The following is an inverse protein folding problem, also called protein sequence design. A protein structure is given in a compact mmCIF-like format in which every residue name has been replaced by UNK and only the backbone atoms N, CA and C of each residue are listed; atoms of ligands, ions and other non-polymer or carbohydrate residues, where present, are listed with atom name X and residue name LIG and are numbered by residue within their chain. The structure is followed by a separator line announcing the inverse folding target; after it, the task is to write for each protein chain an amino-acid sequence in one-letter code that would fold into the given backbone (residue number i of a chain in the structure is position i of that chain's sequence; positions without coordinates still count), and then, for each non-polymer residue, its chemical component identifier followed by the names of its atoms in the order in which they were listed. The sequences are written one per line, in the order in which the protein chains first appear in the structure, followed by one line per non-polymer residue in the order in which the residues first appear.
data_IF_677533133636
#
_entry.id   IF_677533133636
#
_cell.length_a   1.000
_cell.length_b   1.000
_cell.length_c   1.000
_cell.angle_alpha   90.00
_cell.angle_beta   90.00
_cell.angle_gamma   90.00
#
_symmetry.space_group_name_H-M   'P 1'
#
loop_
_entity.id
_entity.type
_entity.pdbx_description
1 polymer ?
#
# COMPACT_ATOMS: atom_id res chain seq x y z
N UNK A 1 24.32 -0.48 -0.48
CA UNK A 1 23.69 0.61 -1.35
C UNK A 1 22.24 0.78 -1.00
N UNK A 2 21.31 1.41 -1.09
CA UNK A 2 20.31 2.38 -0.48
C UNK A 2 19.43 2.83 -1.61
N UNK A 3 18.66 2.56 -1.82
CA UNK A 3 17.32 3.24 -2.59
C UNK A 3 15.82 3.58 -1.81
N UNK A 4 15.15 4.79 -2.00
CA UNK A 4 13.83 5.43 -1.23
C UNK A 4 13.46 5.60 -2.09
N UNK A 5 12.17 5.15 -2.13
CA UNK A 5 10.68 5.86 -3.09
C UNK A 5 9.73 6.27 -2.41
N UNK A 6 9.54 7.64 -2.77
CA UNK A 6 8.30 8.21 -1.99
C UNK A 6 7.35 8.70 -3.00
N UNK A 7 6.08 8.49 -3.27
CA UNK A 7 4.70 8.95 -3.51
C UNK A 7 4.10 9.60 -2.44
N UNK A 8 3.30 10.93 -2.99
CA UNK A 8 3.10 11.61 -2.43
C UNK A 8 3.43 12.51 -1.13
N UNK A 9 4.05 12.61 -1.23
CA UNK A 9 4.82 12.93 0.28
C UNK A 9 5.29 14.56 0.13
N UNK A 10 4.91 15.12 1.37
CA UNK A 10 5.36 16.78 1.36
C UNK A 10 7.08 17.01 0.65
N UNK A 11 6.96 18.12 -0.04
CA UNK A 11 8.11 19.15 -0.49
C UNK A 11 9.52 18.66 0.36
N UNK A 12 8.85 19.19 1.59
CA UNK A 12 10.01 19.47 2.60
C UNK A 12 10.32 18.20 3.21
N UNK A 13 9.61 16.88 2.59
CA UNK A 13 10.63 15.55 2.90
C UNK A 13 11.61 15.38 1.62
N UNK A 14 10.90 15.64 1.10
CA UNK A 14 12.22 15.27 -0.50
C UNK A 14 13.31 16.11 -0.71
N UNK A 15 13.46 17.22 -0.06
CA UNK A 15 13.95 18.67 0.39
C UNK A 15 15.20 17.81 1.38
N UNK A 16 14.68 17.25 2.37
CA UNK A 16 15.22 16.45 3.17
C UNK A 16 16.19 15.35 2.68
N UNK A 17 15.50 14.41 2.33
CA UNK A 17 16.30 13.16 1.91
C UNK A 17 17.46 13.71 0.43
N UNK A 18 17.60 14.71 0.10
CA UNK A 18 18.33 15.31 -0.60
C UNK A 18 19.72 15.61 -0.18
N UNK A 19 19.64 15.80 0.85
CA UNK A 19 20.98 16.56 1.59
C UNK A 19 21.83 14.94 1.92
N UNK A 20 21.73 13.79 1.49
CA UNK A 20 22.10 12.83 1.76
C UNK A 20 22.14 11.86 0.29
N UNK A 21 20.93 12.32 -0.09
CA UNK A 21 20.78 10.96 -1.39
C UNK A 21 20.64 11.78 -2.49
N UNK A 22 21.21 11.17 -3.69
CA UNK A 22 20.69 11.76 -4.83
C UNK A 22 19.33 11.42 -5.79
N UNK A 23 18.70 12.40 -5.43
CA UNK A 23 17.37 12.00 -6.77
C UNK A 23 17.74 11.83 -7.73
N UNK A 24 17.80 10.51 -8.21
CA UNK A 24 17.48 10.51 -9.98
C UNK A 24 16.66 9.49 -10.49
N UNK A 25 14.93 10.62 -10.16
CA UNK A 25 14.02 10.49 -10.70
C UNK A 25 12.78 10.88 -9.86
N UNK A 26 11.52 11.62 -10.17
CA UNK A 26 11.16 12.18 -8.77
C UNK A 26 10.41 11.14 -7.82
N UNK A 27 10.67 12.09 -6.54
CA UNK A 27 10.59 10.83 -5.35
C UNK A 27 11.74 9.27 -5.64
N UNK A 28 12.37 9.20 -6.15
CA UNK A 28 13.64 8.10 -6.39
C UNK A 28 15.21 8.65 -5.86
N UNK A 29 15.50 8.28 -4.93
CA UNK A 29 16.28 8.79 -3.97
C UNK A 29 17.29 7.59 -3.80
N UNK A 30 18.67 7.60 -4.38
CA UNK A 30 19.64 6.67 -4.37
C UNK A 30 20.81 7.22 -3.36
N UNK A 31 21.80 6.19 -2.96
CA UNK A 31 22.54 7.02 -2.08
C UNK A 31 23.17 4.96 -1.32
N UNK A 32 24.67 5.12 -0.95
CA UNK A 32 25.10 4.54 -0.09
C UNK A 32 24.99 5.05 1.45
N UNK A 33 24.64 5.49 2.51
CA UNK A 33 24.89 5.37 3.93
C UNK A 33 25.08 4.17 4.73
N UNK A 34 25.56 4.75 5.37
CA UNK A 34 25.97 3.79 6.62
C UNK A 34 24.62 3.12 7.28
N UNK A 35 24.48 2.03 7.53
CA UNK A 35 23.29 1.36 8.35
C UNK A 35 22.42 2.47 9.34
N UNK A 36 23.40 3.04 10.16
CA UNK A 36 22.78 3.63 11.23
C UNK A 36 22.27 5.38 10.57
N UNK A 37 22.77 5.79 9.61
CA UNK A 37 22.15 6.85 8.81
C UNK A 37 20.85 6.61 7.79
N UNK A 38 21.40 5.23 7.01
CA UNK A 38 19.79 4.75 6.50
C UNK A 38 18.53 4.37 7.52
N UNK A 39 18.88 4.01 8.81
CA UNK A 39 17.99 3.51 9.70
C UNK A 39 17.29 5.45 10.15
N UNK A 40 18.03 6.18 10.78
CA UNK A 40 17.93 7.09 11.13
C UNK A 40 17.30 8.10 10.16
N UNK A 41 17.39 7.74 8.60
CA UNK A 41 16.55 8.45 7.51
C UNK A 41 15.28 7.98 7.42
N UNK A 42 15.25 6.56 7.21
CA UNK A 42 13.93 5.73 7.54
C UNK A 42 13.07 6.59 8.56
N UNK A 43 13.52 6.63 9.53
CA UNK A 43 12.21 7.03 10.94
C UNK A 43 11.85 8.62 10.56
N UNK A 44 12.46 9.15 10.32
CA UNK A 44 12.53 11.00 9.43
C UNK A 44 10.94 10.37 8.04
N UNK A 45 11.24 9.41 7.32
CA UNK A 45 10.66 8.91 6.34
C UNK A 45 9.03 8.85 7.33
N UNK A 46 9.37 8.03 7.95
CA UNK A 46 8.00 7.58 8.69
C UNK A 46 7.70 8.35 9.71
N UNK A 47 7.98 9.90 9.81
CA UNK A 47 7.66 10.75 10.56
C UNK A 47 6.93 12.01 10.12
N UNK A 48 7.20 12.05 8.53
CA UNK A 48 7.08 13.04 7.88
C UNK A 48 6.82 12.98 6.69
N UNK A 49 6.36 11.56 6.39
CA UNK A 49 5.53 11.14 4.81
C UNK A 49 3.99 11.64 4.63
N UNK A 50 3.51 11.72 6.45
CA UNK A 50 1.93 12.83 6.07
C UNK A 50 1.06 11.45 5.47
N UNK A 51 0.68 11.77 4.56
CA UNK A 51 -0.19 10.50 3.87
C UNK A 51 -0.03 9.99 2.69
N UNK A 52 1.46 10.43 2.50
CA UNK A 52 2.42 9.70 1.34
C UNK A 52 2.77 8.63 1.89
N UNK A 53 3.23 7.62 0.73
CA UNK A 53 3.84 6.31 0.41
C UNK A 53 5.11 6.22 0.21
N UNK A 54 6.29 5.00 0.96
CA UNK A 54 7.40 5.38 1.22
C UNK A 54 7.89 3.42 0.89
N UNK A 55 8.68 3.41 -0.01
CA UNK A 55 9.39 2.01 0.62
C UNK A 55 10.65 2.57 0.08
N UNK A 56 11.47 1.57 1.06
CA UNK A 56 13.36 1.98 0.95
C UNK A 56 13.32 0.32 0.73
N UNK A 57 14.73 0.11 -0.13
CA UNK A 57 15.13 -0.96 -0.37
C UNK A 57 16.82 -0.66 -0.10
N UNK A 58 17.60 -1.71 0.87
CA UNK A 58 19.09 -1.47 1.12
C UNK A 58 19.22 -3.12 0.88
N UNK A 59 20.79 -2.99 0.88
CA UNK A 59 21.57 -3.93 0.58
C UNK A 59 22.07 -4.84 2.12
N UNK A 60 21.60 -5.89 2.10
CA UNK A 60 22.16 -6.46 3.35
C UNK A 60 22.32 -8.13 2.97
N UNK A 61 23.40 -8.97 3.77
CA UNK A 61 23.98 -9.86 3.57
C UNK A 61 22.82 -11.26 4.30
N UNK A 62 21.79 -11.70 3.06
CA UNK A 62 21.16 -12.70 2.75
C UNK A 62 20.79 -12.64 1.27
N UNK A 63 20.27 -14.07 1.17
CA UNK A 63 20.55 -14.64 0.25
C UNK A 63 20.06 -14.14 -1.46
N UNK A 64 18.96 -12.56 -1.31
CA UNK A 64 19.16 -12.26 -2.33
C UNK A 64 19.89 -10.82 -2.59
N UNK A 65 20.91 -10.98 -1.54
CA UNK A 65 22.04 -9.66 -1.48
C UNK A 65 21.07 -8.63 -1.05
N UNK A 66 19.51 -8.02 -0.87
CA UNK A 66 18.77 -6.72 -0.51
C UNK A 66 17.70 -7.37 -0.25
N UNK A 67 16.69 -6.07 0.97
CA UNK A 67 15.94 -6.18 1.68
C UNK A 67 15.20 -5.23 1.33
N UNK A 68 13.29 -4.98 1.99
CA UNK A 68 12.78 -3.60 1.70
C UNK A 68 11.90 -3.89 2.72
N UNK A 69 11.57 -2.45 3.05
CA UNK A 69 10.68 -1.61 4.35
C UNK A 69 9.85 -0.98 3.59
N UNK A 70 8.65 -0.79 3.68
CA UNK A 70 7.47 -0.12 3.36
C UNK A 70 7.07 0.77 4.52
N UNK A 71 6.25 1.61 3.85
CA UNK A 71 5.70 3.07 4.68
C UNK A 71 4.40 3.07 3.90
N UNK A 72 3.13 2.96 4.64
CA UNK A 72 1.85 3.12 4.04
C UNK A 72 1.36 2.89 2.77
N UNK A 73 1.96 1.34 2.40
CA UNK A 73 2.29 0.69 0.81
C UNK A 73 1.32 -0.05 1.36
N UNK A 74 0.41 -0.53 -0.16
CA UNK A 74 -0.43 -1.46 -0.10
C UNK A 74 0.09 -2.54 -0.17
N UNK A 75 0.81 -2.40 -1.23
CA UNK A 75 2.04 -3.64 -1.06
C UNK A 75 2.89 -3.88 0.07
N UNK A 76 3.16 -5.13 0.25
CA UNK A 76 3.74 -5.40 1.58
C UNK A 76 5.03 -6.45 1.58
N UNK A 77 6.17 -6.47 1.84
CA UNK A 77 6.89 -7.19 2.26
C UNK A 77 6.41 -8.80 2.71
N UNK A 78 7.14 -9.93 2.34
CA UNK A 78 6.35 -10.96 3.06
C UNK A 78 7.59 -12.17 2.55
N UNK A 79 7.85 -12.81 3.69
CA UNK A 79 8.60 -13.99 3.62
C UNK A 79 7.95 -15.09 2.98
N UNK A 80 8.62 -15.94 2.02
CA UNK A 80 8.20 -17.26 1.53
C UNK A 80 9.50 -17.61 1.40
N UNK A 81 9.63 -19.05 2.14
CA UNK A 81 10.40 -20.34 2.08
C UNK A 81 11.93 -18.94 2.42
N UNK A 82 12.21 -18.17 3.46
CA UNK A 82 13.31 -17.39 3.48
C UNK A 82 13.64 -16.73 2.35
N UNK A 83 12.80 -16.36 1.55
CA UNK A 83 12.64 -15.01 0.40
C UNK A 83 11.72 -14.28 0.45
N UNK A 84 12.49 -12.73 0.12
CA UNK A 84 11.44 -11.42 0.84
C UNK A 84 10.47 -11.57 -0.44
N UNK A 85 9.28 -11.42 -0.94
CA UNK A 85 8.53 -11.52 -1.76
C UNK A 85 8.02 -10.21 -1.96
N UNK A 86 6.86 -9.55 -2.51
CA UNK A 86 6.13 -8.76 -2.62
C UNK A 86 4.85 -8.93 -2.33
N UNK A 87 3.81 -9.15 -1.60
CA UNK A 87 2.23 -9.48 -1.61
C UNK A 87 1.58 -8.26 -2.42
N UNK A 88 0.86 -8.36 -3.27
CA UNK A 88 -0.11 -7.21 -3.91
C UNK A 88 -1.27 -7.96 -3.20
N UNK A 89 -2.18 -6.97 -2.71
CA UNK A 89 -3.66 -7.81 -1.91
C UNK A 89 -4.11 -7.48 -3.79
N UNK A 90 -5.18 -8.62 -3.70
CA UNK A 90 -6.46 -8.55 -4.73
C UNK A 90 -7.38 -8.06 -4.27
N UNK A 91 -7.73 -6.67 -5.25
CA UNK A 91 -9.05 -6.38 -4.95
C UNK A 91 -10.74 -6.82 -4.98
N UNK A 92 -10.39 -8.06 -5.42
CA UNK A 92 -11.86 -9.12 -5.55
C UNK A 92 -12.04 -9.77 -4.14
N UNK A 93 -10.58 -9.89 -3.82
CA UNK A 93 -10.79 -11.08 -2.67
C UNK A 93 -11.60 -10.04 -1.25
N UNK A 94 -11.26 -8.96 -1.04
CA UNK A 94 -12.48 -7.98 0.08
C UNK A 94 -13.62 -7.72 -0.25
N UNK A 95 -14.19 -8.38 -1.73
CA UNK A 95 -15.25 -7.93 -2.48
C UNK A 95 -16.39 -9.15 -0.86
N UNK A 96 -17.23 -9.09 -0.06
CA UNK A 96 -18.14 -10.19 0.28
C UNK A 96 -18.66 -10.90 -0.78
N UNK A 97 -18.50 -12.01 -0.62
CA UNK A 97 -19.65 -13.52 -1.57
C UNK A 97 -20.81 -11.97 -1.91
N UNK A 98 -20.95 -12.24 -2.88
CA UNK A 98 -22.14 -11.43 -3.88
C UNK A 98 -23.51 -11.69 -2.41
N UNK A 99 -23.96 -10.76 -2.15
CA UNK A 99 -24.89 -11.12 -1.34
C UNK A 99 -25.97 -11.60 -2.59
N UNK A 100 -25.84 -12.95 -2.17
CA UNK A 100 -27.02 -13.65 -3.02
C UNK A 100 -28.07 -12.91 -3.05
N UNK A 101 -28.83 -12.29 -4.40
CA UNK A 101 -29.79 -11.79 -4.43
C UNK A 101 -30.97 -12.44 -3.46
N UNK A 102 -31.51 -11.17 -2.69
CA UNK A 102 -32.53 -11.73 -1.34
C UNK A 102 -33.87 -12.01 -2.40
N UNK A 103 -34.43 -13.11 -2.30
CA UNK A 103 -35.62 -13.32 -2.69
C UNK A 103 -36.08 -12.05 -2.62
N UNK A 104 -36.87 -11.83 -3.68
CA UNK A 104 -37.53 -10.55 -4.12
C UNK A 104 -38.74 -10.96 -2.88
N UNK A 105 -38.97 -10.10 -1.74
CA UNK A 105 -39.90 -10.27 -0.92
C UNK A 105 -41.62 -10.91 -1.77
N UNK A 106 -41.79 -11.50 -1.35
CA UNK A 106 -43.46 -11.53 -2.34
C UNK A 106 -44.53 -10.14 -1.73
N UNK A 107 -44.77 -10.09 -2.72
CA UNK A 107 -45.56 -8.53 -2.34
C UNK A 107 -45.08 -7.18 -3.03
N UNK A 108 -44.04 -6.82 -3.12
CA UNK A 108 -43.61 -5.59 -3.61
C UNK A 108 -43.67 -5.12 -4.69
N UNK A 109 -44.45 -5.69 -5.92
CA UNK A 109 -45.28 -5.23 -7.01
C UNK A 109 -46.30 -4.65 -7.07
N UNK A 110 -46.73 -3.81 -7.89
CA UNK A 110 -48.07 -3.43 -7.63
C UNK A 110 -48.87 -4.28 -8.34
N UNK A 111 -48.37 -5.37 -9.04
CA UNK A 111 -49.28 -6.10 -9.67
C UNK A 111 -49.97 -7.20 -8.11
N UNK A 112 -49.31 -7.40 -7.87
CA UNK A 112 -49.09 -8.24 -6.20
C UNK A 112 -50.51 -7.58 -5.20
N UNK A 113 -50.20 -6.37 -4.86
CA UNK A 113 -50.97 -5.74 -4.05
C UNK A 113 -52.26 -5.23 -4.61
N UNK A 114 -52.20 -5.03 -5.99
CA UNK A 114 -54.01 -4.78 -6.99
C UNK A 114 -54.45 -6.63 -6.53
N UNK A 115 -54.00 -7.43 -6.66
CA UNK A 115 -54.30 -8.82 -6.19
C UNK A 115 -55.30 -9.31 -5.07
N UNK A 116 -54.24 -8.77 -3.71
CA UNK A 116 -54.41 -8.35 -2.18
C UNK A 116 -55.56 -7.49 -1.99
N UNK A 117 -55.74 -6.17 -2.50
CA UNK A 117 -56.85 -5.11 -2.21
C UNK A 117 -57.41 -4.69 -3.10
N UNK A 118 -57.47 -5.66 -4.30
CA UNK A 118 -58.40 -4.64 -5.38
C UNK A 118 -59.97 -5.73 -6.02
N UNK A 119 -59.71 -6.75 -4.70
CA UNK A 119 -61.46 -7.15 -4.58
C UNK A 119 -62.64 -6.50 -3.93
N UNK A 120 -63.13 -5.38 -4.38
CA UNK A 120 -64.33 -4.67 -4.65
C UNK A 120 -64.93 -4.22 -5.60
#
# INVERSE_FOLDING_TARGET
MTVIVLTNCPVGLRGFLTRWLLEISPGVFLGSPSARIREALWNEVRQYADQGRALLAYQTNNEQGYTFETHDHAWHPTDHEGLTLIRRPNPASGRPAQRTPAVPQQGWSKASKRRRFGGR
#
